data_IF_918499746049
#
_entry.id   IF_918499746049
#
_cell.length_a   1.000
_cell.length_b   1.000
_cell.length_c   1.000
_cell.angle_alpha   90.00
_cell.angle_beta   90.00
_cell.angle_gamma   90.00
#
_symmetry.space_group_name_H-M   'P 1'
#
loop_
_entity.id
_entity.type
_entity.pdbx_description
1 polymer ?
#
# COMPACT_ATOMS: atom_id res chain seq x y z
N UNK A 1 -5.18 -14.95 1.60
CA UNK A 1 -5.45 -14.15 0.46
C UNK A 1 -3.98 -12.87 0.54
N UNK A 2 -3.55 -12.99 0.14
CA UNK A 2 -2.16 -12.00 0.34
C UNK A 2 -2.29 -11.20 -0.96
N UNK A 3 -3.39 -10.81 -1.22
CA UNK A 3 -4.12 -9.71 -2.32
C UNK A 3 -2.99 -8.39 -2.57
N UNK A 4 -2.40 -7.86 -1.40
CA UNK A 4 -1.36 -7.06 -1.09
C UNK A 4 0.13 -7.43 -0.87
N UNK A 5 0.61 -8.39 -2.10
CA UNK A 5 2.05 -8.45 -1.95
C UNK A 5 2.45 -6.74 -2.53
N UNK A 6 3.38 -5.94 -2.27
CA UNK A 6 4.41 -4.76 -2.08
C UNK A 6 5.25 -5.17 -2.91
N UNK A 7 5.15 -4.17 -4.07
CA UNK A 7 6.20 -4.70 -5.03
C UNK A 7 7.26 -3.28 -5.65
N UNK A 8 6.78 -3.02 -4.69
CA UNK A 8 6.99 -1.29 -5.10
C UNK A 8 9.07 -0.78 -4.51
N UNK A 9 9.02 -2.18 -4.13
CA UNK A 9 10.65 -1.57 -3.78
C UNK A 9 11.59 -1.98 -4.98
N UNK A 10 10.89 -3.03 -5.67
CA UNK A 10 11.40 -3.73 -7.13
C UNK A 10 10.97 -2.76 -8.16
N UNK A 11 9.67 -1.84 -8.14
CA UNK A 11 9.61 -0.89 -9.08
C UNK A 11 10.43 -0.12 -9.00
N UNK A 12 11.05 0.50 -8.06
CA UNK A 12 11.92 1.80 -7.58
C UNK A 12 13.30 1.04 -8.64
N UNK A 13 13.19 -0.20 -7.93
CA UNK A 13 14.95 -0.24 -8.43
C UNK A 13 14.99 -0.75 -10.10
N UNK A 14 13.74 -1.33 -10.72
CA UNK A 14 13.91 -1.13 -12.17
C UNK A 14 13.46 0.05 -12.67
N UNK A 15 12.80 1.32 -11.94
CA UNK A 15 12.62 2.13 -12.88
C UNK A 15 14.31 3.12 -12.67
N UNK A 16 14.99 3.02 -11.59
CA UNK A 16 16.20 3.61 -11.40
C UNK A 16 17.53 2.92 -12.52
N UNK A 17 16.65 1.94 -12.27
CA UNK A 17 17.87 0.71 -13.22
C UNK A 17 17.89 0.98 -14.88
N UNK A 18 16.69 1.69 -15.48
CA UNK A 18 16.30 1.80 -16.77
C UNK A 18 16.41 2.92 -17.36
N UNK A 19 15.65 4.25 -16.10
CA UNK A 19 15.82 5.87 -16.75
C UNK A 19 16.76 6.45 -15.91
N UNK A 20 17.52 5.90 -14.49
CA UNK A 20 18.24 6.91 -13.91
C UNK A 20 17.57 7.44 -12.66
N UNK A 21 18.62 7.67 -11.52
CA UNK A 21 17.99 8.52 -10.73
C UNK A 21 17.36 9.63 -10.96
N UNK A 22 17.52 10.52 -12.00
CA UNK A 22 17.47 12.01 -12.39
C UNK A 22 15.86 11.65 -12.97
N UNK A 23 15.34 10.83 -13.52
CA UNK A 23 14.19 10.83 -14.35
C UNK A 23 12.85 11.11 -14.20
N UNK A 24 11.93 12.03 -14.27
CA UNK A 24 10.60 11.71 -14.06
C UNK A 24 9.81 10.69 -13.42
N UNK A 25 10.41 9.06 -14.25
CA UNK A 25 9.95 8.17 -14.07
C UNK A 25 10.53 7.04 -12.43
N UNK A 26 11.45 7.85 -12.09
CA UNK A 26 12.06 7.78 -10.85
C UNK A 26 11.37 8.74 -9.74
N UNK A 27 10.81 9.40 -10.30
CA UNK A 27 9.88 10.15 -9.09
C UNK A 27 8.37 10.05 -9.11
N UNK A 28 8.10 9.20 -9.33
CA UNK A 28 6.76 8.80 -9.73
C UNK A 28 7.03 7.54 -8.95
N UNK A 29 7.86 6.57 -9.32
CA UNK A 29 7.95 5.54 -8.59
C UNK A 29 8.28 5.83 -6.95
N UNK A 30 8.81 6.53 -6.31
CA UNK A 30 9.38 6.53 -5.28
C UNK A 30 8.09 7.48 -4.21
N UNK A 31 7.40 8.62 -5.24
CA UNK A 31 6.75 8.78 -4.29
C UNK A 31 5.20 7.81 -4.03
N UNK A 32 4.98 6.98 -5.13
CA UNK A 32 4.36 5.53 -5.11
C UNK A 32 4.34 5.09 -3.47
N UNK A 33 5.48 4.65 -3.50
CA UNK A 33 6.31 4.12 -2.44
C UNK A 33 5.53 4.45 -1.20
N UNK A 34 6.25 5.90 -0.65
CA UNK A 34 5.79 6.69 -0.13
C UNK A 34 4.02 7.20 0.48
N UNK A 35 3.23 6.64 -0.63
CA UNK A 35 2.05 6.57 -0.53
C UNK A 35 1.26 5.54 -0.33
N UNK A 36 1.40 4.36 -0.59
CA UNK A 36 1.07 2.83 -0.07
C UNK A 36 1.26 2.60 1.12
N UNK A 37 2.57 3.06 1.68
CA UNK A 37 2.65 2.16 3.01
C UNK A 37 1.78 3.29 3.90
N UNK A 38 1.50 4.18 4.25
CA UNK A 38 0.26 4.81 4.33
C UNK A 38 -0.94 4.66 3.96
N UNK A 39 -1.30 4.69 3.38
CA UNK A 39 -2.59 3.94 2.79
C UNK A 39 -2.71 2.65 3.08
N UNK A 40 -2.02 1.75 3.47
CA UNK A 40 -2.00 0.44 3.89
C UNK A 40 -2.34 0.27 5.37
N UNK A 41 -2.01 0.91 6.18
CA UNK A 41 -2.28 1.86 7.54
C UNK A 41 -3.20 2.04 7.95
N UNK A 42 -3.83 3.43 7.07
CA UNK A 42 -4.97 3.68 7.10
C UNK A 42 -6.23 2.82 6.98
N UNK A 43 -5.90 1.69 5.81
CA UNK A 43 -7.31 0.89 5.77
C UNK A 43 -7.11 -0.21 6.78
N UNK A 44 -6.16 -1.03 7.40
CA UNK A 44 -5.41 -1.50 8.74
C UNK A 44 -6.81 -0.72 9.61
N UNK A 45 -6.54 0.45 10.11
CA UNK A 45 -7.00 1.26 10.82
C UNK A 45 -8.53 1.44 11.07
N UNK A 46 -9.25 1.42 9.43
CA UNK A 46 -10.24 1.30 8.57
C UNK A 46 -10.98 0.29 9.95
N UNK A 47 -10.59 -0.80 8.70
CA UNK A 47 -11.09 -2.13 8.99
C UNK A 47 -11.34 -2.56 10.99
N UNK A 48 -9.99 -1.89 12.01
CA UNK A 48 -10.00 -2.31 13.35
C UNK A 48 -10.93 -0.95 13.76
N UNK A 49 -11.80 -0.42 13.02
CA UNK A 49 -12.63 0.86 14.03
C UNK A 49 -14.06 -0.09 13.58
N UNK A 50 -13.94 -0.70 12.27
CA UNK A 50 -15.24 -1.05 12.15
C UNK A 50 -15.14 -2.56 12.66
N UNK A 51 -14.27 -3.10 13.12
CA UNK A 51 -14.74 -4.74 14.21
C UNK A 51 -15.77 -4.90 14.76
N UNK A 52 -16.14 -3.85 15.54
CA UNK A 52 -17.31 -3.83 16.71
C UNK A 52 -18.74 -3.40 15.77
N UNK A 53 -18.59 -3.20 14.30
CA UNK A 53 -20.11 -3.34 13.67
C UNK A 53 -20.51 -4.85 13.14
N UNK A 54 -19.79 -6.01 13.59
CA UNK A 54 -20.29 -7.14 13.06
C UNK A 54 -20.57 -8.10 14.46
N UNK A 55 -20.02 -7.75 16.04
CA UNK A 55 -20.34 -8.22 16.50
C UNK A 55 -22.16 -8.71 17.58
N UNK A 56 -22.90 -8.02 16.16
CA UNK A 56 -24.65 -8.04 16.79
C UNK A 56 -25.24 -8.65 16.30
N UNK A 57 -24.33 -10.02 15.85
CA UNK A 57 -25.40 -10.82 15.07
C UNK A 57 -25.88 -12.16 16.03
N UNK A 58 -26.18 -12.24 17.20
CA UNK A 58 -26.75 -13.10 18.14
C UNK A 58 -27.88 -13.37 16.62
N UNK A 59 -27.34 -14.27 16.40
CA UNK A 59 -28.55 -15.47 15.64
C UNK A 59 -29.42 -15.86 17.19
N UNK A 60 -30.43 -15.53 17.37
CA UNK A 60 -31.65 -16.33 18.24
C UNK A 60 -31.66 -17.41 16.86
#
# INVERSE_FOLDING_TARGET
MVGASNFFELAVAVSIALYGTGSPVALATIVGVLVEVPVMLMLVKFANATKNRFSNTELE
#
